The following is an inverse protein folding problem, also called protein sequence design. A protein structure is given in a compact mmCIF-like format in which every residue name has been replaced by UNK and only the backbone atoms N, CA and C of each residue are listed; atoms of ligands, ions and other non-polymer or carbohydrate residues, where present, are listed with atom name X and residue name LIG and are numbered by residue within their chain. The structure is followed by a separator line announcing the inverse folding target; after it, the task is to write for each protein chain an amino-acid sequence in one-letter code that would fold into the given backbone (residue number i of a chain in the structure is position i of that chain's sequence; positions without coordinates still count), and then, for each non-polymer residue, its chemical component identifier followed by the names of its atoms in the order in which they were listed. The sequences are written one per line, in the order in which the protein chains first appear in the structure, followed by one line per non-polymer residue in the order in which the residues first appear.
data_IF_856405847695
#
_entry.id   IF_856405847695
#
_cell.length_a   1.000
_cell.length_b   1.000
_cell.length_c   1.000
_cell.angle_alpha   90.00
_cell.angle_beta   90.00
_cell.angle_gamma   90.00
#
_symmetry.space_group_name_H-M   'P 1'
#
loop_
_entity.id
_entity.type
_entity.pdbx_description
1 polymer ?
#
# COMPACT_ATOMS: atom_id res chain seq x y z
N UNK A 1 -12.30 -10.33 -18.38
CA UNK A 1 -12.35 -8.80 -17.58
C UNK A 1 -13.70 -8.42 -17.46
N UNK A 2 -14.19 -8.82 -16.37
CA UNK A 2 -15.97 -8.65 -15.91
C UNK A 2 -16.08 -7.98 -14.73
N UNK A 3 -14.92 -7.09 -14.25
CA UNK A 3 -15.31 -6.26 -12.69
C UNK A 3 -14.36 -4.73 -13.70
N UNK A 4 -15.08 -3.75 -13.87
CA UNK A 4 -15.19 -2.23 -14.47
C UNK A 4 -14.20 -1.93 -13.66
N UNK A 5 -13.07 -2.32 -13.06
CA UNK A 5 -11.74 -1.82 -12.32
C UNK A 5 -10.51 -1.19 -13.41
N UNK A 6 -10.44 -0.67 -13.61
CA UNK A 6 -9.60 0.22 -14.37
C UNK A 6 -8.16 0.78 -13.45
N UNK A 7 -7.07 0.76 -14.77
CA UNK A 7 -5.89 0.50 -14.37
C UNK A 7 -5.35 2.10 -13.99
N UNK A 8 -5.29 2.27 -12.40
CA UNK A 8 -5.02 3.43 -12.34
C UNK A 8 -3.61 3.94 -11.87
N UNK A 9 -2.57 2.66 -12.27
CA UNK A 9 -1.28 2.89 -12.78
C UNK A 9 -0.42 3.77 -13.66
N UNK A 10 0.43 4.50 -13.68
CA UNK A 10 0.85 5.30 -14.80
C UNK A 10 1.50 4.64 -15.68
N UNK A 11 1.32 4.60 -16.98
CA UNK A 11 2.22 4.14 -18.04
C UNK A 11 3.71 4.63 -18.08
N UNK A 12 4.13 3.66 -18.63
CA UNK A 12 5.83 4.28 -19.25
C UNK A 12 5.82 5.35 -20.24
N UNK A 13 6.63 6.11 -20.19
CA UNK A 13 6.79 7.27 -20.95
C UNK A 13 6.58 6.94 -22.26
N UNK A 14 7.95 5.73 -22.82
CA UNK A 14 7.99 5.02 -24.30
C UNK A 14 6.55 3.91 -24.55
N UNK A 15 5.72 3.65 -23.48
CA UNK A 15 4.51 3.24 -23.63
C UNK A 15 3.84 3.50 -25.03
N UNK A 16 3.52 2.87 -25.85
CA UNK A 16 2.91 3.03 -27.10
C UNK A 16 1.75 3.62 -27.08
N UNK A 17 0.92 3.30 -26.04
CA UNK A 17 -0.45 3.38 -25.94
C UNK A 17 -1.07 4.01 -24.78
N UNK A 18 -1.43 5.72 -25.10
CA UNK A 18 -1.69 6.79 -23.86
C UNK A 18 -2.84 6.36 -24.25
N UNK A 19 -3.63 5.97 -23.42
CA UNK A 19 -4.76 5.43 -22.23
C UNK A 19 -4.81 6.44 -21.60
N UNK A 20 -6.51 6.60 -21.22
CA UNK A 20 -7.04 8.08 -20.30
C UNK A 20 -5.88 7.49 -18.77
N UNK A 21 -5.33 8.22 -18.02
CA UNK A 21 -4.99 8.36 -16.85
C UNK A 21 -5.49 9.37 -15.87
N UNK A 22 -6.01 8.58 -14.87
CA UNK A 22 -6.45 9.42 -13.46
C UNK A 22 -5.80 9.60 -12.85
N UNK A 23 -4.81 10.82 -12.78
CA UNK A 23 -3.75 11.67 -11.72
C UNK A 23 -4.15 11.51 -10.34
N UNK A 24 -5.62 12.23 -10.28
CA UNK A 24 -6.35 12.23 -9.12
C UNK A 24 -6.23 11.27 -8.26
N UNK A 25 -7.07 10.01 -9.00
CA UNK A 25 -7.07 9.08 -8.64
C UNK A 25 -5.81 8.02 -8.08
N UNK A 26 -4.66 8.37 -8.80
CA UNK A 26 -3.41 7.67 -8.56
C UNK A 26 -2.93 8.57 -7.38
N UNK A 27 -3.21 9.47 -6.92
CA UNK A 27 -2.60 10.42 -5.66
C UNK A 27 -3.17 9.68 -4.68
N UNK A 28 -4.37 9.22 -4.76
CA UNK A 28 -4.41 8.57 -2.89
C UNK A 28 -4.16 7.78 -2.62
N UNK A 29 -2.87 6.83 -3.48
CA UNK A 29 -1.89 6.13 -3.42
C UNK A 29 -1.23 6.58 -2.16
N UNK A 30 -0.61 7.84 -2.03
CA UNK A 30 -0.04 8.14 -1.03
C UNK A 30 -0.74 8.12 0.63
N UNK A 31 -1.95 7.96 0.57
CA UNK A 31 -2.47 7.60 1.51
C UNK A 31 -2.09 6.37 2.74
N UNK A 32 -1.96 5.38 1.53
CA UNK A 32 -1.43 3.86 1.92
C UNK A 32 -0.52 3.99 2.07
N UNK A 33 0.72 4.41 1.47
CA UNK A 33 2.33 5.15 1.55
C UNK A 33 2.28 5.52 2.91
N UNK A 34 2.23 6.29 3.05
CA UNK A 34 2.08 7.01 4.56
C UNK A 34 1.66 6.15 5.71
N UNK A 35 0.27 5.35 6.03
CA UNK A 35 -0.14 4.55 6.74
C UNK A 35 0.63 3.65 7.13
N UNK A 36 1.46 2.64 6.07
CA UNK A 36 2.50 1.74 6.11
C UNK A 36 4.00 2.48 6.33
N UNK A 37 4.13 3.95 6.10
CA UNK A 37 5.29 3.98 6.40
C UNK A 37 5.70 4.63 8.18
N UNK A 38 4.17 4.98 8.20
CA UNK A 38 3.91 4.95 9.95
C UNK A 38 4.14 3.82 10.73
N UNK A 39 3.60 2.80 10.25
CA UNK A 39 3.58 1.48 10.56
C UNK A 39 4.83 0.86 10.94
N UNK A 40 5.63 1.31 9.94
CA UNK A 40 7.62 0.96 9.57
C UNK A 40 8.06 1.38 10.90
N UNK A 41 7.13 2.33 11.42
CA UNK A 41 8.34 3.22 12.41
C UNK A 41 8.51 2.38 13.70
N UNK A 42 7.50 1.29 14.03
CA UNK A 42 7.76 0.51 14.80
C UNK A 42 9.05 -0.70 14.66
N UNK A 43 9.34 -0.65 15.27
CA UNK A 43 10.90 -1.42 14.67
C UNK A 43 10.95 -3.19 14.33
N UNK A 44 9.69 -3.51 15.95
CA UNK A 44 8.73 -4.95 15.78
C UNK A 44 8.08 -5.29 14.29
N UNK A 45 7.84 -4.13 14.20
CA UNK A 45 6.64 -4.65 13.03
C UNK A 45 7.87 -4.23 11.65
N UNK A 46 8.79 -3.41 10.93
CA UNK A 46 9.00 -2.85 10.31
C UNK A 46 10.05 -4.53 9.87
N UNK A 47 10.44 -5.02 11.04
CA UNK A 47 11.48 -6.06 11.03
C UNK A 47 11.61 -7.50 11.25
N UNK A 48 10.14 -7.92 11.45
CA UNK A 48 9.39 -8.96 11.43
C UNK A 48 10.36 -9.94 12.81
N UNK A 49 10.18 -9.43 14.08
CA UNK A 49 10.40 -9.91 15.16
C UNK A 49 9.93 -11.27 15.72
N UNK A 50 8.35 -11.12 15.09
CA UNK A 50 7.95 -12.31 15.62
C UNK A 50 7.59 -13.46 14.78
N UNK A 51 8.34 -14.99 15.06
CA UNK A 51 8.22 -15.85 14.23
C UNK A 51 7.10 -16.75 13.89
N UNK A 52 6.14 -16.50 14.80
CA UNK A 52 4.93 -17.20 14.41
C UNK A 52 3.94 -16.28 13.62
N UNK A 53 3.41 -16.06 12.37
CA UNK A 53 2.54 -15.61 11.52
C UNK A 53 1.39 -14.65 12.37
N UNK A 54 0.97 -15.84 13.75
CA UNK A 54 -0.23 -15.29 14.40
C UNK A 54 0.13 -14.10 15.27
N UNK A 55 1.22 -14.31 16.05
CA UNK A 55 2.14 -13.19 17.01
C UNK A 55 1.78 -12.06 15.97
N UNK A 56 2.72 -11.84 14.69
CA UNK A 56 3.10 -10.81 13.76
C UNK A 56 1.79 -10.07 13.48
N UNK A 57 0.68 -10.75 13.08
CA UNK A 57 -0.30 -10.37 12.73
C UNK A 57 -1.52 -9.42 14.02
N UNK A 58 -1.16 -10.18 15.68
CA UNK A 58 -1.70 -9.19 16.62
C UNK A 58 -0.84 -8.12 16.81
N UNK A 59 0.66 -8.61 16.24
CA UNK A 59 1.30 -6.69 16.70
C UNK A 59 1.14 -5.89 15.71
N UNK A 60 0.52 -6.57 14.44
CA UNK A 60 0.28 -5.63 13.36
C UNK A 60 -1.30 -5.04 13.75
N UNK A 61 -2.23 -5.61 14.32
CA UNK A 61 -3.26 -5.10 14.81
C UNK A 61 -3.06 -4.03 15.78
N UNK A 62 -2.21 -4.54 16.90
CA UNK A 62 -1.76 -2.94 18.26
C UNK A 62 -1.50 -2.09 17.48
N UNK A 63 -0.55 -2.25 16.00
CA UNK A 63 0.49 -0.97 15.59
C UNK A 63 -0.54 -0.28 14.99
N UNK A 64 -1.62 -1.05 14.20
CA UNK A 64 -2.82 -0.52 13.28
C UNK A 64 -3.75 0.40 14.16
N UNK A 65 -4.27 0.09 15.46
CA UNK A 65 -4.95 0.81 16.70
C UNK A 65 -4.23 1.95 17.11
N UNK A 66 -3.02 2.09 17.33
CA UNK A 66 -1.86 3.08 17.79
C UNK A 66 -2.12 4.41 16.63
N UNK A 67 -1.80 4.20 15.24
CA UNK A 67 -1.76 5.17 14.49
C UNK A 67 -2.62 6.10 14.10
#
# INVERSE_FOLDING_TARGET
RRRGIGYSIPRKDNEKHRGKFDKALYRERNRVERCFNRLKQYRRVATRYEKNGQNYLAMLTLASIML
#
